data_IF_950471005191
#
_entry.id   IF_950471005191
#
_cell.length_a   1.000
_cell.length_b   1.000
_cell.length_c   1.000
_cell.angle_alpha   90.00
_cell.angle_beta   90.00
_cell.angle_gamma   90.00
#
_symmetry.space_group_name_H-M   'P 1'
#
loop_
_entity.id
_entity.type
_entity.pdbx_description
1 polymer ?
#
# COMPACT_ATOMS: atom_id res chain seq x y z
N UNK A 1 -20.51 13.85 -23.42
CA UNK A 1 -19.88 13.22 -24.06
C UNK A 1 -19.65 11.98 -23.14
N UNK A 2 -19.45 10.80 -23.51
CA UNK A 2 -19.31 9.77 -22.54
C UNK A 2 -18.13 9.49 -21.81
N UNK A 3 -17.85 9.69 -20.67
CA UNK A 3 -16.71 9.58 -20.54
C UNK A 3 -16.10 7.66 -20.11
N UNK A 4 -17.21 6.84 -20.91
CA UNK A 4 -16.33 5.62 -20.99
C UNK A 4 -15.55 5.23 -21.93
N UNK A 5 -15.29 6.35 -22.89
CA UNK A 5 -13.90 6.24 -23.78
C UNK A 5 -12.50 6.15 -22.92
N UNK A 6 -12.66 7.06 -22.01
CA UNK A 6 -11.14 7.27 -21.38
C UNK A 6 -10.40 5.91 -20.78
N UNK A 7 -10.98 4.88 -20.35
CA UNK A 7 -10.35 4.43 -19.10
C UNK A 7 -9.07 3.36 -19.76
N UNK A 8 -9.42 2.61 -20.98
CA UNK A 8 -8.16 2.62 -21.84
C UNK A 8 -6.81 3.18 -21.74
N UNK A 9 -7.34 4.67 -22.19
CA UNK A 9 -6.29 5.43 -22.46
C UNK A 9 -5.66 5.61 -21.23
N UNK A 10 -6.18 6.21 -20.19
CA UNK A 10 -5.92 6.40 -18.82
C UNK A 10 -4.82 5.34 -18.43
N UNK A 11 -5.09 4.21 -18.53
CA UNK A 11 -4.52 2.87 -18.36
C UNK A 11 -3.73 2.76 -19.16
N UNK A 12 -3.21 3.26 -20.34
CA UNK A 12 -2.40 2.75 -21.25
C UNK A 12 -1.37 3.95 -20.56
N UNK A 13 -1.78 4.95 -20.81
CA UNK A 13 -0.78 6.18 -20.64
C UNK A 13 -0.03 6.28 -19.20
N UNK A 14 -1.04 5.22 -17.96
CA UNK A 14 -0.06 5.59 -16.61
C UNK A 14 1.00 4.39 -17.12
N UNK A 15 0.60 3.27 -18.11
CA UNK A 15 1.85 2.26 -18.10
C UNK A 15 2.68 2.49 -18.64
N UNK A 16 2.73 3.52 -19.44
CA UNK A 16 3.98 4.20 -19.94
C UNK A 16 4.48 5.12 -19.57
N UNK A 17 3.93 5.95 -18.73
CA UNK A 17 4.67 6.90 -17.42
C UNK A 17 5.42 6.19 -16.72
N UNK A 18 4.97 4.83 -16.03
CA UNK A 18 5.86 3.88 -15.21
C UNK A 18 6.49 2.70 -16.02
N UNK A 19 6.67 3.34 -17.13
CA UNK A 19 7.60 2.37 -17.64
C UNK A 19 7.39 0.83 -17.65
N UNK A 20 6.21 0.77 -17.53
CA UNK A 20 5.65 -1.12 -17.29
C UNK A 20 5.41 -1.47 -18.67
N UNK A 21 5.29 -2.67 -19.02
CA UNK A 21 4.51 -3.72 -20.55
C UNK A 21 3.23 -3.06 -20.47
N UNK A 22 3.03 -2.49 -22.19
CA UNK A 22 1.78 -2.28 -22.62
C UNK A 22 0.53 -3.16 -22.24
N UNK A 23 -0.88 -2.84 -22.06
CA UNK A 23 -1.77 -3.39 -21.32
C UNK A 23 -2.31 -4.58 -22.10
N UNK A 24 -2.34 -5.59 -21.77
CA UNK A 24 -2.82 -6.47 -22.62
C UNK A 24 -4.35 -7.24 -22.56
N UNK A 25 -5.48 -6.70 -23.50
CA UNK A 25 -6.45 -7.03 -23.68
C UNK A 25 -7.07 -8.82 -24.33
N UNK A 26 -7.96 -9.20 -23.28
CA UNK A 26 -8.25 -10.66 -24.16
C UNK A 26 -9.91 -10.62 -23.65
N UNK A 27 -10.87 -10.20 -24.57
CA UNK A 27 -12.21 -10.21 -24.29
C UNK A 27 -12.84 -11.85 -24.77
N UNK A 28 -13.77 -12.47 -24.39
CA UNK A 28 -14.44 -13.81 -24.57
C UNK A 28 -15.89 -13.27 -24.54
N UNK A 29 -16.74 -13.78 -25.88
CA UNK A 29 -18.27 -13.98 -25.47
C UNK A 29 -18.32 -15.34 -24.73
N UNK A 30 -19.16 -14.96 -23.67
CA UNK A 30 -19.59 -15.95 -22.62
C UNK A 30 -21.56 -16.09 -23.30
N UNK A 31 -21.78 -15.42 -24.34
CA UNK A 31 -23.38 -15.58 -24.22
C UNK A 31 -23.43 -16.02 -26.31
N UNK A 32 -24.64 -16.29 -26.24
CA UNK A 32 -25.02 -16.89 -27.58
C UNK A 32 -24.80 -15.94 -28.59
N UNK A 33 -24.69 -15.80 -29.84
CA UNK A 33 -24.11 -15.13 -30.92
C UNK A 33 -25.25 -13.95 -31.26
N UNK A 34 -25.98 -14.33 -30.64
CA UNK A 34 -27.36 -13.66 -31.08
C UNK A 34 -28.34 -12.68 -29.59
N UNK A 35 -27.33 -12.90 -28.56
CA UNK A 35 -27.59 -12.60 -27.14
C UNK A 35 -25.88 -12.55 -26.82
N UNK A 36 -25.12 -11.69 -26.77
CA UNK A 36 -23.24 -11.63 -26.68
C UNK A 36 -23.48 -10.93 -25.09
N UNK A 37 -22.46 -11.64 -24.13
CA UNK A 37 -22.32 -11.65 -23.19
C UNK A 37 -20.70 -11.69 -22.75
N UNK A 38 -19.99 -10.37 -22.98
CA UNK A 38 -18.63 -10.31 -23.67
C UNK A 38 -18.16 -9.79 -21.62
N UNK A 39 -17.22 -10.67 -21.84
CA UNK A 39 -16.05 -10.71 -20.37
C UNK A 39 -14.88 -10.61 -20.62
N UNK A 40 -14.29 -9.17 -20.73
CA UNK A 40 -12.73 -9.09 -20.43
C UNK A 40 -11.71 -8.95 -19.74
N UNK A 41 -10.20 -9.26 -19.73
CA UNK A 41 -9.56 -9.67 -19.00
C UNK A 41 -8.30 -8.69 -19.65
N UNK A 42 -7.60 -8.03 -18.69
CA UNK A 42 -6.29 -7.06 -19.16
C UNK A 42 -5.32 -7.52 -18.04
N UNK A 43 -3.97 -7.79 -18.78
CA UNK A 43 -2.70 -7.82 -18.14
C UNK A 43 -1.85 -6.85 -17.51
N UNK A 44 -1.83 -6.28 -16.86
CA UNK A 44 -1.28 -5.22 -16.14
C UNK A 44 -0.02 -5.23 -15.32
N UNK A 45 1.59 -4.81 -15.62
CA UNK A 45 2.70 -5.35 -14.79
C UNK A 45 2.50 -7.13 -14.11
N UNK A 46 2.48 -7.79 -15.34
CA UNK A 46 2.30 -9.05 -15.09
C UNK A 46 1.16 -10.02 -13.91
N UNK A 47 0.10 -8.88 -13.76
CA UNK A 47 -1.30 -9.48 -12.99
C UNK A 47 -2.18 -9.67 -14.05
N UNK A 48 -3.18 -10.15 -14.02
CA UNK A 48 -4.35 -10.08 -14.80
C UNK A 48 -5.67 -9.80 -13.65
N UNK A 49 -6.02 -8.67 -14.38
CA UNK A 49 -7.68 -8.23 -14.01
C UNK A 49 -8.69 -9.02 -15.03
N UNK A 50 -9.73 -8.86 -14.45
CA UNK A 50 -10.68 -9.28 -15.19
C UNK A 50 -12.56 -8.93 -14.77
N UNK A 51 -13.26 -8.60 -15.53
CA UNK A 51 -14.45 -8.10 -15.80
C UNK A 51 -15.17 -8.80 -14.43
N UNK A 52 -15.76 -8.35 -13.79
CA UNK A 52 -16.71 -8.84 -12.67
C UNK A 52 -17.62 -9.20 -13.48
N UNK A 53 -18.41 -8.07 -13.94
CA UNK A 53 -19.87 -8.11 -15.07
C UNK A 53 -19.26 -8.75 -16.24
N UNK A 54 -20.69 -8.96 -17.04
CA UNK A 54 -20.53 -9.31 -18.61
C UNK A 54 -21.36 -8.33 -19.00
N UNK A 55 -20.83 -7.77 -20.52
CA UNK A 55 -21.23 -6.62 -20.93
C UNK A 55 -21.72 -6.94 -22.55
N UNK A 56 -22.90 -6.13 -22.96
CA UNK A 56 -23.42 -6.55 -24.11
C UNK A 56 -22.80 -6.53 -25.45
N UNK A 57 -21.50 -5.11 -25.03
CA UNK A 57 -20.27 -4.58 -26.03
C UNK A 57 -19.01 -5.15 -25.82
N UNK A 58 -18.49 -5.36 -26.39
CA UNK A 58 -17.20 -6.13 -26.32
C UNK A 58 -16.65 -4.30 -25.45
N UNK A 59 -16.26 -3.33 -26.50
CA UNK A 59 -15.59 -1.94 -25.67
C UNK A 59 -16.17 -1.34 -24.43
N UNK A 60 -17.20 -1.96 -23.73
CA UNK A 60 -17.91 -1.33 -22.35
C UNK A 60 -16.90 -2.79 -21.24
N UNK A 61 -16.86 -3.72 -21.99
CA UNK A 61 -16.05 -4.82 -21.07
C UNK A 61 -14.84 -4.49 -21.08
N UNK A 62 -14.09 -4.22 -22.51
CA UNK A 62 -12.69 -3.62 -22.00
C UNK A 62 -12.49 -2.30 -20.94
N UNK A 63 -13.33 -1.47 -21.00
CA UNK A 63 -13.22 0.04 -20.45
C UNK A 63 -13.69 -0.35 -18.95
N UNK A 64 -14.68 -1.19 -18.61
CA UNK A 64 -14.47 -1.21 -17.15
C UNK A 64 -13.64 -2.16 -16.78
N UNK A 65 -13.07 -3.56 -17.35
CA UNK A 65 -11.91 -3.89 -16.76
C UNK A 65 -10.75 -2.95 -17.17
N UNK A 66 -10.51 -2.05 -17.75
CA UNK A 66 -9.62 -0.97 -17.75
C UNK A 66 -9.44 -0.18 -16.26
N UNK A 67 -10.81 0.11 -15.91
CA UNK A 67 -11.12 1.10 -14.86
C UNK A 67 -10.73 0.34 -13.59
N UNK A 68 -11.36 -0.77 -13.74
CA UNK A 68 -11.26 -1.83 -12.61
C UNK A 68 -9.46 -2.23 -12.29
N UNK A 69 -8.47 -2.17 -13.12
CA UNK A 69 -7.24 -2.50 -13.45
C UNK A 69 -6.66 -1.74 -12.69
N UNK A 70 -6.96 -0.10 -13.19
CA UNK A 70 -6.20 1.40 -13.30
C UNK A 70 -6.59 1.29 -11.50
N UNK A 71 -7.69 1.00 -10.93
CA UNK A 71 -7.70 1.46 -9.59
C UNK A 71 -7.20 1.05 -8.42
N UNK A 72 -7.20 -0.73 -9.11
CA UNK A 72 -6.01 -1.36 -8.54
C UNK A 72 -4.88 -1.55 -8.39
N UNK A 73 -4.04 -1.20 -9.30
CA UNK A 73 -2.90 -0.65 -9.69
C UNK A 73 -2.51 0.69 -8.72
N UNK A 74 -2.99 1.67 -8.82
CA UNK A 74 -2.90 3.07 -7.99
C UNK A 74 -3.04 2.69 -6.59
N UNK A 75 -3.95 1.97 -6.21
CA UNK A 75 -4.32 1.74 -4.26
C UNK A 75 -2.96 1.19 -4.35
N UNK A 76 -2.38 -0.07 -4.79
CA UNK A 76 -1.51 -0.65 -4.55
C UNK A 76 -0.07 0.12 -4.65
N UNK A 77 0.10 0.92 -5.43
CA UNK A 77 1.31 2.17 -5.71
C UNK A 77 0.89 2.92 -4.09
N UNK A 78 0.00 3.32 -4.05
CA UNK A 78 -0.22 4.05 -2.56
C UNK A 78 0.66 3.17 -1.17
N UNK A 79 0.02 2.35 -1.36
CA UNK A 79 -0.09 1.24 -0.27
C UNK A 79 1.42 1.02 -0.33
N UNK A 80 2.11 0.84 -1.07
CA UNK A 80 3.79 0.23 -1.52
C UNK A 80 4.66 1.59 -1.13
N UNK A 81 4.39 2.65 -1.74
CA UNK A 81 5.02 4.32 -1.98
C UNK A 81 4.81 4.33 0.05
N UNK A 82 3.70 4.61 0.69
CA UNK A 82 3.17 4.99 2.17
C UNK A 82 4.40 4.52 2.77
N UNK A 83 4.67 3.36 2.86
CA UNK A 83 5.72 2.60 3.57
C UNK A 83 7.29 2.93 3.45
N UNK A 84 7.38 2.65 2.42
CA UNK A 84 8.82 3.58 1.45
C UNK A 84 9.25 5.22 1.71
N UNK A 85 8.34 5.74 1.93
CA UNK A 85 9.16 7.14 1.86
C UNK A 85 8.59 7.10 3.21
N UNK A 86 7.95 7.07 4.42
CA UNK A 86 7.95 6.90 5.86
C UNK A 86 9.30 5.61 6.35
N UNK A 87 9.68 5.02 5.65
CA UNK A 87 10.37 3.93 6.02
C UNK A 87 12.30 4.81 6.18
N UNK A 88 12.37 5.65 5.55
CA UNK A 88 13.82 6.20 6.31
C UNK A 88 13.88 7.26 7.21
N UNK A 89 12.38 7.91 7.33
CA UNK A 89 12.32 8.61 8.84
C UNK A 89 12.08 7.84 9.57
N UNK A 90 11.36 6.66 9.72
CA UNK A 90 11.44 5.60 10.42
C UNK A 90 12.81 4.87 11.18
N UNK A 91 13.19 4.38 9.97
CA UNK A 91 14.75 3.65 10.23
C UNK A 91 15.68 3.98 11.40
N UNK A 92 15.95 5.28 11.71
CA UNK A 92 16.77 5.56 12.77
C UNK A 92 15.94 6.06 13.48
N UNK A 93 14.48 6.13 13.98
CA UNK A 93 13.86 6.38 15.17
C UNK A 93 14.68 6.36 16.66
N UNK A 94 14.98 4.85 16.39
CA UNK A 94 15.61 3.82 17.41
C UNK A 94 16.74 4.18 17.79
N UNK A 95 17.92 4.96 17.27
CA UNK A 95 19.35 5.50 17.10
C UNK A 95 19.23 6.88 17.81
N UNK A 96 18.63 7.53 17.07
CA UNK A 96 18.22 9.22 17.57
C UNK A 96 17.82 8.77 18.55
N UNK A 97 16.38 8.11 19.42
CA UNK A 97 16.23 8.20 20.88
C UNK A 97 17.01 7.66 21.44
N UNK A 98 18.12 6.73 21.10
CA UNK A 98 19.30 6.53 22.44
C UNK A 98 19.87 7.30 22.09
N UNK A 99 20.65 8.59 21.33
CA UNK A 99 21.97 9.14 21.27
C UNK A 99 20.71 10.29 21.83
N UNK A 100 19.94 10.84 21.68
CA UNK A 100 19.18 11.54 22.57
C UNK A 100 19.06 11.66 23.76
N UNK A 101 19.09 10.52 24.11
CA UNK A 101 18.87 9.96 25.77
C UNK A 101 20.13 10.09 26.02
N UNK A 102 20.90 9.66 26.01
CA UNK A 102 22.60 9.64 26.16
C UNK A 102 23.32 11.32 26.27
N UNK A 103 23.31 11.97 24.81
CA UNK A 103 23.49 13.47 25.11
C UNK A 103 22.82 14.32 26.36
N UNK A 104 21.56 13.63 26.46
CA UNK A 104 20.54 14.68 27.43
C UNK A 104 20.83 13.60 28.81
N UNK A 105 21.85 13.05 29.56
CA UNK A 105 21.74 12.27 30.41
C UNK A 105 20.52 11.91 30.85
N UNK A 106 19.33 11.24 30.23
CA UNK A 106 18.68 10.57 30.39
C UNK A 106 18.65 8.97 30.37
N UNK A 107 17.23 8.56 31.09
CA UNK A 107 17.32 7.06 31.16
C UNK A 107 17.41 6.82 30.04
N UNK A 108 17.73 5.44 29.00
CA UNK A 108 18.17 4.94 28.03
C UNK A 108 16.33 4.06 28.03
N UNK A 109 16.01 4.63 26.38
CA UNK A 109 14.87 3.96 26.39
C UNK A 109 14.56 2.23 26.69
N UNK A 110 13.48 2.07 26.86
CA UNK A 110 13.61 0.16 27.18
C UNK A 110 12.43 -0.36 26.17
N UNK A 111 12.37 -0.99 25.19
CA UNK A 111 11.79 -1.49 24.10
C UNK A 111 11.10 -2.88 24.71
N UNK A 112 10.11 -3.27 25.03
CA UNK A 112 9.40 -4.68 25.23
C UNK A 112 8.35 -4.55 23.59
N UNK A 113 8.65 -5.76 23.02
CA UNK A 113 8.26 -6.30 21.98
C UNK A 113 7.02 -7.47 21.84
N UNK A 114 5.65 -7.45 21.60
CA UNK A 114 4.71 -8.44 21.75
C UNK A 114 4.64 -8.76 20.31
N UNK A 115 4.12 -10.15 19.85
CA UNK A 115 4.05 -10.64 18.67
C UNK A 115 2.73 -11.56 19.13
N UNK A 116 1.77 -11.23 17.40
CA UNK A 116 0.71 -11.99 17.57
C UNK A 116 0.91 -13.24 16.54
N UNK A 117 0.11 -13.96 16.45
CA UNK A 117 0.23 -15.39 16.08
C UNK A 117 -1.12 -15.64 15.22
N UNK A 118 -1.16 -15.16 14.41
CA UNK A 118 -2.54 -15.90 13.15
C UNK A 118 -2.37 -15.89 12.07
N UNK A 119 -3.18 -15.49 11.08
CA UNK A 119 -3.31 -15.96 9.17
C UNK A 119 -1.84 -15.34 8.93
N UNK A 120 -1.40 -13.96 9.77
CA UNK A 120 -0.11 -13.32 8.81
C UNK A 120 0.35 -12.83 10.47
N UNK A 121 1.94 -12.98 10.62
CA UNK A 121 2.24 -12.84 11.60
C UNK A 121 2.66 -10.97 11.68
N UNK A 122 2.61 -10.59 13.34
CA UNK A 122 2.20 -9.11 12.80
C UNK A 122 2.88 -9.10 14.57
N UNK A 123 4.08 -7.81 14.53
CA UNK A 123 4.48 -7.07 15.52
C UNK A 123 4.12 -5.73 16.26
N UNK A 124 4.01 -5.75 17.40
CA UNK A 124 3.80 -4.59 18.15
C UNK A 124 4.95 -4.04 19.18
N UNK A 125 5.61 -2.92 18.94
CA UNK A 125 6.34 -2.87 19.96
C UNK A 125 6.10 -1.79 21.11
N UNK A 126 6.55 -1.43 22.38
CA UNK A 126 6.14 -0.43 23.12
C UNK A 126 7.49 0.01 23.84
N UNK A 127 7.56 1.01 24.07
CA UNK A 127 9.07 1.73 24.93
C UNK A 127 8.63 2.15 25.89
N UNK A 128 9.50 2.66 27.07
CA UNK A 128 9.59 3.67 27.97
C UNK A 128 10.15 4.92 28.44
N UNK A 129 10.51 5.81 28.10
CA UNK A 129 11.10 7.07 28.17
C UNK A 129 10.53 7.95 29.23
N UNK A 130 11.53 8.47 29.98
CA UNK A 130 10.98 9.69 30.95
C UNK A 130 10.00 9.46 31.88
N UNK A 131 10.03 8.07 32.15
CA UNK A 131 8.28 7.60 32.96
C UNK A 131 6.95 7.52 32.32
N UNK A 132 7.10 7.62 30.96
CA UNK A 132 6.35 7.93 29.93
C UNK A 132 6.31 6.37 29.04
N UNK A 133 5.07 6.11 28.72
CA UNK A 133 5.34 4.40 27.84
C UNK A 133 4.44 4.78 26.11
N UNK A 134 5.16 4.95 25.21
CA UNK A 134 5.03 4.69 23.85
C UNK A 134 4.57 3.68 23.07
N UNK A 135 3.54 3.31 22.47
CA UNK A 135 3.20 2.37 21.80
C UNK A 135 3.32 2.66 20.25
N UNK A 136 3.91 1.88 19.70
CA UNK A 136 4.05 2.10 17.91
C UNK A 136 2.89 1.12 17.26
N UNK A 137 2.95 1.66 15.76
CA UNK A 137 1.89 0.96 14.87
C UNK A 137 2.19 -0.30 14.71
N UNK A 138 1.35 -1.17 14.14
CA UNK A 138 1.67 -2.80 13.71
C UNK A 138 2.44 -2.61 12.77
N UNK A 139 3.58 -3.61 13.20
CA UNK A 139 4.37 -3.64 11.83
C UNK A 139 4.43 -5.44 11.19
N UNK A 140 5.09 -5.58 10.14
CA UNK A 140 5.68 -6.66 9.85
C UNK A 140 6.91 -7.79 10.26
N UNK A 141 7.68 -6.45 10.85
CA UNK A 141 9.12 -7.02 11.61
C UNK A 141 9.10 -6.36 13.37
N UNK A 142 9.83 -7.70 14.14
CA UNK A 142 9.89 -6.55 15.51
C UNK A 142 11.23 -5.65 15.38
N UNK A 143 11.85 -5.46 13.75
CA UNK A 143 12.94 -4.21 13.71
C UNK A 143 12.31 -3.08 13.28
N UNK A 144 10.70 -3.41 12.63
CA UNK A 144 9.98 -2.09 12.13
C UNK A 144 9.12 -1.56 13.29
N UNK A 145 8.73 -2.60 14.13
CA UNK A 145 8.02 -2.31 15.34
C UNK A 145 8.42 -1.46 16.47
N UNK A 146 10.03 -1.91 16.74
CA UNK A 146 10.99 -0.88 17.39
C UNK A 146 10.99 0.54 17.08
N UNK A 147 11.05 0.54 15.96
CA UNK A 147 11.41 2.14 15.13
C UNK A 147 10.10 2.89 15.63
N UNK A 148 8.70 2.36 15.23
CA UNK A 148 7.45 3.14 15.61
C UNK A 148 6.89 3.20 16.60
N UNK A 149 7.54 2.41 17.77
CA UNK A 149 7.50 2.76 18.68
C UNK A 149 8.52 4.07 19.41
N UNK A 150 9.88 3.95 18.90
CA UNK A 150 10.94 5.13 19.03
C UNK A 150 10.14 6.49 18.24
N UNK A 151 9.46 6.18 16.88
CA UNK A 151 8.80 7.21 16.38
C UNK A 151 7.79 7.93 17.23
N UNK A 152 7.15 7.54 17.77
CA UNK A 152 5.93 8.29 18.21
C UNK A 152 6.42 8.94 19.41
N UNK A 153 7.47 8.52 19.98
CA UNK A 153 8.31 8.94 21.55
C UNK A 153 8.91 10.27 20.97
N UNK A 154 9.31 9.83 19.96
CA UNK A 154 9.98 11.23 19.26
C UNK A 154 9.17 12.55 18.48
N UNK A 155 7.88 12.36 18.39
CA UNK A 155 6.94 12.94 17.99
C UNK A 155 6.41 13.67 18.94
N UNK A 156 6.35 12.74 20.35
CA UNK A 156 5.53 13.52 21.35
C UNK A 156 6.89 14.37 22.35
N UNK A 157 7.86 14.42 21.80
CA UNK A 157 8.97 14.88 22.65
C UNK A 157 8.87 16.28 21.58
N UNK A 158 8.72 16.51 20.41
CA UNK A 158 8.50 17.65 19.60
C UNK A 158 7.10 18.37 19.29
N UNK A 159 6.37 17.98 20.22
CA UNK A 159 4.90 17.95 20.04
C UNK A 159 4.31 18.11 19.09
N UNK A 160 4.42 17.26 18.66
CA UNK A 160 3.76 17.03 17.14
C UNK A 160 2.81 15.72 17.70
N UNK A 161 1.82 15.84 18.21
CA UNK A 161 0.63 14.97 18.74
C UNK A 161 0.12 14.89 16.92
N UNK A 162 -0.27 13.71 16.55
CA UNK A 162 -1.60 13.44 15.76
C UNK A 162 -2.91 13.47 16.13
#
# INVERSE_FOLDING_TARGET
MPDHLMHKNRLQEYTQKSALQLPVYQTINEGFPHAPKFRSTVLVNGEKYTSVHTFSQRKEAEQEVAKYALERVMKREEVEVFPLIHQEEILFCKSILHEFAVKMNLNIPRYTTSHAQGLQLVYVSSLVFDGKTFTGEVAGSKKVAEQLAARASIQSLLGISE
#
